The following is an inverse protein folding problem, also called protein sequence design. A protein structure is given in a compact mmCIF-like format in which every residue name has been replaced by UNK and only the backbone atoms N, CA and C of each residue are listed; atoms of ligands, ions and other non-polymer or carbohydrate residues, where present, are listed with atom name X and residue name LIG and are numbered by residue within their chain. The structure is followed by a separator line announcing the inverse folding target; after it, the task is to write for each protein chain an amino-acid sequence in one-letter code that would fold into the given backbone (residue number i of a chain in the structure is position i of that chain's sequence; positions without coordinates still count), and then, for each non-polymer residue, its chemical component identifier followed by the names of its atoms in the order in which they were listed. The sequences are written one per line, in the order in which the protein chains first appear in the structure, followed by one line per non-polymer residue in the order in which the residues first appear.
data_IF_069307480846
#
_entry.id   IF_069307480846
#
_cell.length_a   1.000
_cell.length_b   1.000
_cell.length_c   1.000
_cell.angle_alpha   90.00
_cell.angle_beta   90.00
_cell.angle_gamma   90.00
#
_symmetry.space_group_name_H-M   'P 1'
#
loop_
_entity.id
_entity.type
_entity.pdbx_description
1 polymer ?
#
# COMPACT_ATOMS: atom_id res chain seq x y z
N UNK A 1 1.07 6.75 -5.63
CA UNK A 1 -0.07 7.02 -6.74
C UNK A 1 -1.03 6.43 -5.28
N UNK A 2 -1.12 6.27 -3.87
CA UNK A 2 -1.76 6.03 -2.78
C UNK A 2 -2.53 7.54 -1.88
N UNK A 3 -1.44 8.80 -2.29
CA UNK A 3 -2.13 10.43 -1.85
C UNK A 3 -3.52 10.62 -3.02
N UNK A 4 -3.48 10.38 -3.81
CA UNK A 4 -4.25 10.51 -5.17
C UNK A 4 -5.20 9.62 -5.50
N UNK A 5 -5.56 8.69 -5.01
CA UNK A 5 -6.59 7.88 -5.11
C UNK A 5 -7.44 8.08 -3.48
N UNK A 6 -6.55 8.18 -2.36
CA UNK A 6 -7.04 8.58 -0.99
C UNK A 6 -7.52 9.96 -1.01
N UNK A 7 -7.48 11.14 -1.85
CA UNK A 7 -7.57 12.44 -1.81
C UNK A 7 -9.34 11.93 -2.72
N UNK A 8 -9.55 11.20 -3.75
CA UNK A 8 -10.45 11.50 -4.65
C UNK A 8 -11.64 10.53 -3.86
N UNK A 9 -11.15 9.76 -3.07
CA UNK A 9 -11.98 8.34 -2.68
C UNK A 9 -12.38 9.59 -0.89
N UNK A 10 -11.77 10.19 -0.60
CA UNK A 10 -12.11 10.85 0.78
C UNK A 10 -12.84 11.98 0.36
N UNK A 11 -13.11 12.75 -0.66
CA UNK A 11 -13.80 13.67 -1.34
C UNK A 11 -14.96 12.95 -1.58
N UNK A 12 -15.21 12.28 -2.38
CA UNK A 12 -16.51 11.21 -3.00
C UNK A 12 -17.47 10.17 -1.74
N UNK A 13 -16.50 10.02 -0.80
CA UNK A 13 -16.59 9.13 0.44
C UNK A 13 -17.41 9.57 1.86
N UNK A 14 -16.36 10.60 2.03
CA UNK A 14 -16.10 11.34 3.33
C UNK A 14 -16.54 12.81 3.20
N UNK A 15 -16.65 13.51 2.00
CA UNK A 15 -17.11 14.58 1.84
C UNK A 15 -15.99 15.59 2.26
N UNK A 16 -14.58 15.54 2.16
CA UNK A 16 -13.50 16.02 2.77
C UNK A 16 -13.08 16.85 1.26
N UNK A 17 -13.16 17.90 1.61
CA UNK A 17 -13.17 18.81 -0.13
C UNK A 17 -11.01 19.38 -0.11
N UNK A 18 -10.21 19.12 -0.64
CA UNK A 18 -9.59 19.37 -0.98
C UNK A 18 -8.90 20.45 -0.99
N UNK A 19 -8.05 21.14 -0.84
CA UNK A 19 -8.08 22.62 -1.16
C UNK A 19 -7.02 22.60 -2.46
N UNK A 20 -7.03 23.92 -2.86
CA UNK A 20 -5.87 23.80 -4.22
C UNK A 20 -4.68 23.80 -4.28
N UNK A 21 -3.81 23.60 -3.33
CA UNK A 21 -2.20 23.07 -2.54
C UNK A 21 -2.60 21.61 -2.93
N UNK A 22 -3.62 21.42 -2.05
CA UNK A 22 -3.38 19.70 -2.09
C UNK A 22 -3.56 18.83 -3.37
N UNK A 23 -4.46 19.44 -4.27
CA UNK A 23 -5.12 19.10 -5.95
C UNK A 23 -3.35 19.54 -7.03
N UNK A 24 -2.80 20.71 -6.37
CA UNK A 24 -1.55 21.29 -6.54
C UNK A 24 -0.24 19.85 -6.75
N UNK A 25 -0.44 19.68 -5.65
CA UNK A 25 1.09 18.82 -4.99
C UNK A 25 0.52 17.00 -5.67
N UNK A 26 -0.60 16.67 -6.15
CA UNK A 26 -0.57 15.49 -6.71
C UNK A 26 0.03 15.41 -7.92
N UNK A 27 0.12 16.53 -8.95
CA UNK A 27 0.75 16.65 -10.23
C UNK A 27 1.93 16.18 -10.46
N UNK A 28 2.90 16.87 -9.41
CA UNK A 28 4.61 15.80 -9.47
C UNK A 28 4.28 14.68 -8.64
N UNK A 29 3.10 14.29 -8.06
CA UNK A 29 3.26 12.71 -7.67
C UNK A 29 3.07 11.66 -9.08
N UNK A 30 1.81 12.61 -9.70
CA UNK A 30 1.16 11.63 -10.80
C UNK A 30 2.95 11.66 -12.29
N UNK A 31 2.72 13.14 -12.34
CA UNK A 31 4.33 13.30 -13.53
C UNK A 31 5.45 12.54 -12.83
N UNK A 32 5.65 12.38 -11.90
CA UNK A 32 7.11 11.72 -11.48
C UNK A 32 6.78 9.88 -11.25
N UNK A 33 5.70 9.33 -10.91
CA UNK A 33 5.09 7.83 -11.23
C UNK A 33 5.12 8.02 -12.67
N UNK A 34 4.55 8.93 -13.91
CA UNK A 34 4.80 8.15 -14.96
C UNK A 34 6.43 8.54 -15.97
N UNK A 35 6.80 9.41 -15.43
CA UNK A 35 8.39 9.66 -15.88
C UNK A 35 9.21 8.35 -15.52
N UNK A 36 9.21 7.82 -14.11
CA UNK A 36 10.19 6.84 -13.62
C UNK A 36 8.98 5.23 -14.32
N UNK A 37 8.37 5.73 -14.02
CA UNK A 37 7.57 4.20 -15.17
C UNK A 37 8.03 4.30 -16.32
N UNK A 38 8.15 5.23 -17.51
CA UNK A 38 8.44 4.90 -18.89
C UNK A 38 9.95 4.68 -19.32
N UNK A 39 10.76 4.73 -17.73
CA UNK A 39 12.42 4.89 -18.06
C UNK A 39 12.95 3.74 -17.29
N UNK A 40 12.07 2.49 -16.96
CA UNK A 40 11.92 1.31 -16.19
C UNK A 40 12.63 0.54 -17.31
N UNK A 41 13.64 -0.15 -16.87
CA UNK A 41 14.35 -1.24 -18.16
C UNK A 41 13.35 -2.56 -18.03
N UNK A 42 12.51 -2.84 -16.46
CA UNK A 42 11.17 -4.16 -16.61
C UNK A 42 10.14 -3.86 -16.58
N UNK A 43 9.75 -2.72 -17.27
CA UNK A 43 8.45 -2.20 -17.41
C UNK A 43 7.59 -3.10 -18.18
N UNK A 44 6.37 -3.31 -17.25
CA UNK A 44 5.51 -4.24 -17.54
C UNK A 44 4.12 -3.71 -17.42
N UNK A 45 3.17 -3.89 -18.67
CA UNK A 45 1.83 -3.00 -17.86
C UNK A 45 1.05 -4.07 -17.23
N UNK A 46 1.40 -5.90 -17.19
CA UNK A 46 0.11 -6.01 -16.16
C UNK A 46 1.11 -5.52 -14.88
N UNK A 47 2.09 -5.83 -14.85
CA UNK A 47 2.75 -5.34 -13.53
C UNK A 47 2.12 -3.50 -13.01
N UNK A 48 2.55 -2.92 -13.98
CA UNK A 48 1.80 -1.56 -13.49
C UNK A 48 0.62 -1.61 -13.39
N UNK A 49 -0.53 -1.98 -14.08
CA UNK A 49 -1.92 -2.25 -13.88
C UNK A 49 -2.17 -2.97 -12.82
N UNK A 50 -1.58 -3.85 -11.90
CA UNK A 50 -2.04 -4.55 -10.54
C UNK A 50 -1.60 -3.86 -9.89
N UNK A 51 -0.19 -3.18 -9.66
CA UNK A 51 0.13 -2.14 -8.68
C UNK A 51 -0.91 -0.81 -8.52
N UNK A 52 -1.91 -0.66 -9.70
CA UNK A 52 -2.76 0.78 -9.94
C UNK A 52 -3.92 0.71 -9.24
N UNK A 53 -4.19 -0.94 -9.35
CA UNK A 53 -5.35 -1.79 -8.70
C UNK A 53 -5.17 -1.93 -7.37
N UNK A 54 -4.04 -2.39 -6.93
CA UNK A 54 -3.61 -2.48 -5.51
C UNK A 54 -3.70 -1.60 -4.66
N UNK A 55 -3.23 -0.23 -5.40
CA UNK A 55 -3.08 1.59 -4.81
C UNK A 55 -4.44 1.46 -4.47
N UNK A 56 -5.28 1.43 -5.41
CA UNK A 56 -6.99 1.83 -5.21
C UNK A 56 -7.52 1.19 -4.33
N UNK A 57 -7.34 -0.25 -4.54
CA UNK A 57 -8.59 -1.21 -3.42
C UNK A 57 -7.79 -0.82 -1.81
N UNK A 58 -6.57 -0.66 -2.00
CA UNK A 58 -5.97 -0.16 -0.57
C UNK A 58 -6.80 1.06 -0.25
N UNK A 59 -6.37 1.62 -0.69
CA UNK A 59 -7.24 3.13 -0.65
C UNK A 59 -8.85 3.05 -0.08
N UNK A 60 -9.24 2.49 -0.59
CA UNK A 60 -10.42 1.99 -0.91
C UNK A 60 -11.28 1.66 0.66
N UNK A 61 -9.83 0.54 0.95
CA UNK A 61 -10.33 -0.35 2.15
C UNK A 61 -9.61 0.69 3.31
N UNK A 62 -9.01 1.65 3.30
CA UNK A 62 -8.42 2.57 4.12
C UNK A 62 -9.62 3.58 4.58
N UNK A 63 -10.28 3.64 3.25
CA UNK A 63 -11.37 5.28 3.19
C UNK A 63 -13.00 5.17 4.06
N UNK A 64 -13.07 3.10 3.68
CA UNK A 64 -13.90 2.59 4.11
C UNK A 64 -14.17 1.89 5.87
N UNK A 65 -12.71 1.58 6.04
CA UNK A 65 -12.87 1.15 7.24
C UNK A 65 -12.47 2.63 7.83
N UNK A 66 -11.94 3.84 7.59
CA UNK A 66 -12.05 4.83 8.07
C UNK A 66 -13.98 5.10 8.38
N UNK A 67 -14.16 5.38 7.53
CA UNK A 67 -16.12 5.56 7.44
C UNK A 67 -16.65 4.74 8.85
N UNK A 68 -16.48 3.39 8.60
CA UNK A 68 -17.22 2.49 9.89
C UNK A 68 -16.50 2.98 11.12
N UNK A 69 -15.17 2.46 11.08
CA UNK A 69 -14.82 3.52 12.33
C UNK A 69 -15.58 4.64 13.42
N UNK A 70 -16.32 5.58 12.32
CA UNK A 70 -16.68 6.87 12.76
C UNK A 70 -18.30 7.24 12.91
N UNK A 71 -18.91 5.87 12.45
CA UNK A 71 -19.87 5.77 12.62
C UNK A 71 -20.61 4.99 13.26
N UNK A 72 -20.34 4.19 13.75
CA UNK A 72 -21.51 3.17 14.84
C UNK A 72 -20.83 3.94 16.01
N UNK A 73 -22.16 3.86 17.13
CA UNK A 73 -22.67 4.11 18.04
C UNK A 73 -22.05 3.34 18.96
N UNK A 74 -21.88 2.03 18.21
CA UNK A 74 -21.23 0.84 18.96
C UNK A 74 -19.47 0.75 18.75
N UNK A 75 -18.79 1.56 18.96
CA UNK A 75 -16.94 1.59 18.93
C UNK A 75 -16.85 -0.02 18.54
N UNK A 76 -17.08 -0.72 16.78
CA UNK A 76 -16.15 -1.63 16.53
C UNK A 76 -14.58 -1.14 16.90
N UNK A 77 -13.72 -2.04 17.83
CA UNK A 77 -12.74 -2.19 17.91
C UNK A 77 -11.68 -2.25 16.25
N UNK A 78 -10.91 -0.91 16.16
CA UNK A 78 -9.63 -1.36 15.14
C UNK A 78 -9.74 -3.14 14.86
N UNK A 79 -9.02 -3.42 16.05
CA UNK A 79 -8.36 -4.59 16.02
C UNK A 79 -9.19 -6.10 15.69
N UNK A 80 -10.87 -5.98 16.06
CA UNK A 80 -11.71 -6.20 15.82
C UNK A 80 -12.19 -6.19 14.03
N UNK A 81 -11.87 -5.28 13.57
CA UNK A 81 -12.42 -4.60 12.04
C UNK A 81 -11.59 -5.29 11.68
N UNK A 82 -10.19 -4.97 11.58
CA UNK A 82 -8.78 -5.58 11.02
C UNK A 82 -9.16 -6.97 11.24
N UNK A 83 -9.59 -7.87 12.17
CA UNK A 83 -9.31 -8.92 12.46
C UNK A 83 -10.40 -9.26 11.42
N UNK A 84 -11.47 -8.83 10.97
CA UNK A 84 -12.64 -9.48 10.68
C UNK A 84 -12.46 -9.55 8.79
N UNK A 85 -11.96 -8.05 8.45
CA UNK A 85 -11.35 -8.13 7.52
C UNK A 85 -10.10 -9.21 7.08
N UNK A 86 -8.82 -9.32 7.75
CA UNK A 86 -8.21 -10.36 7.49
C UNK A 86 -9.05 -11.73 7.64
N UNK A 87 -9.60 -12.26 8.03
CA UNK A 87 -10.61 -13.68 8.09
C UNK A 87 -11.45 -13.76 6.52
N UNK A 88 -11.67 -12.73 6.28
CA UNK A 88 -12.63 -12.32 5.22
C UNK A 88 -11.78 -12.34 4.08
N UNK A 89 -10.94 -11.96 4.22
CA UNK A 89 -9.78 -11.54 3.11
C UNK A 89 -9.38 -13.36 2.57
N UNK A 90 -8.95 -13.69 3.68
CA UNK A 90 -8.47 -15.45 3.98
C UNK A 90 -9.44 -16.08 3.11
N UNK A 91 -10.34 -16.43 3.79
CA UNK A 91 -11.41 -17.34 2.94
C UNK A 91 -11.88 -16.93 1.17
N UNK A 92 -11.76 -15.75 0.84
CA UNK A 92 -12.09 -15.08 -0.26
C UNK A 92 -10.70 -15.44 -1.18
N UNK A 93 -9.43 -15.41 -0.25
CA UNK A 93 -8.34 -15.30 -1.25
C UNK A 93 -7.73 -17.28 -1.52
N UNK A 94 -8.05 -17.78 -0.28
CA UNK A 94 -7.85 -19.51 -0.77
C UNK A 94 -8.14 -20.15 -2.19
N UNK A 95 -9.70 -19.87 -2.17
CA UNK A 95 -10.05 -20.39 -3.19
C UNK A 95 -9.30 -19.99 -4.93
N UNK A 96 -9.25 -18.76 -4.80
CA UNK A 96 -8.14 -18.42 -5.74
C UNK A 96 -7.23 -18.43 -5.98
N UNK A 97 -6.28 -18.80 -5.02
CA UNK A 97 -5.09 -18.86 -5.05
C UNK A 97 -4.92 -20.65 -5.62
N UNK A 98 -6.06 -21.59 -5.10
CA UNK A 98 -6.11 -23.22 -5.41
C UNK A 98 -6.45 -23.12 -6.95
N UNK A 99 -7.20 -22.08 -7.19
CA UNK A 99 -7.46 -22.10 -8.77
C UNK A 99 -6.40 -21.79 -9.30
N UNK A 100 -5.70 -20.62 -9.61
CA UNK A 100 -4.76 -20.19 -9.85
C UNK A 100 -3.00 -20.59 -10.15
N UNK A 101 -2.90 -21.13 -9.02
CA UNK A 101 -1.61 -22.03 -8.69
C UNK A 101 -1.65 -23.19 -8.53
N UNK A 102 -2.82 -23.92 -8.36
CA UNK A 102 -3.03 -25.32 -7.97
C UNK A 102 -2.25 -25.47 -6.07
N UNK A 103 -2.44 -26.88 -5.90
CA UNK A 103 -2.13 -27.32 -4.94
C UNK A 103 -0.39 -27.67 -4.74
N UNK A 104 0.49 -26.51 -4.36
CA UNK A 104 2.05 -26.40 -4.65
C UNK A 104 2.46 -27.35 -3.13
N UNK A 105 1.46 -27.43 -1.93
CA UNK A 105 2.30 -27.70 -0.63
C UNK A 105 1.73 -29.20 -0.60
N UNK A 106 2.03 -30.13 -1.40
CA UNK A 106 1.82 -31.86 -1.56
C UNK A 106 3.10 -32.14 -0.66
N UNK A 107 3.19 -33.62 0.05
CA UNK A 107 4.81 -34.09 0.50
C UNK A 107 5.50 -34.26 -1.19
N UNK A 108 4.91 -34.87 -2.02
CA UNK A 108 5.24 -35.24 -3.43
C UNK A 108 6.10 -33.98 -4.06
N UNK A 109 5.22 -32.41 -4.13
CA UNK A 109 6.17 -31.24 -4.71
C UNK A 109 7.13 -30.61 -4.13
N UNK A 110 7.37 -30.77 -2.29
CA UNK A 110 8.05 -30.58 -1.84
C UNK A 110 9.39 -31.33 -1.69
N UNK A 111 9.00 -32.24 -2.26
CA UNK A 111 10.25 -33.49 -1.90
C UNK A 111 10.77 -33.15 -3.32
N UNK A 112 9.78 -33.10 -4.41
CA UNK A 112 10.75 -32.39 -5.95
C UNK A 112 11.04 -31.68 -5.19
N UNK A 113 10.78 -30.29 -5.27
CA UNK A 113 11.19 -29.37 -5.22
C UNK A 113 12.63 -28.92 -4.36
N UNK A 114 13.00 -30.03 -3.23
CA UNK A 114 13.74 -30.00 -2.46
C UNK A 114 15.08 -30.89 -3.57
N UNK A 115 14.60 -32.00 -4.32
CA UNK A 115 15.91 -32.32 -5.04
C UNK A 115 15.78 -31.43 -6.25
N UNK A 116 15.33 -30.37 -6.37
CA UNK A 116 15.72 -29.28 -7.48
C UNK A 116 16.63 -27.67 -6.49
N UNK A 117 17.36 -28.10 -5.13
CA UNK A 117 18.29 -27.74 -4.50
C UNK A 117 17.79 -26.41 -2.95
N UNK A 118 15.81 -26.26 -3.13
CA UNK A 118 15.39 -25.71 -2.38
C UNK A 118 15.19 -26.42 -0.90
N UNK A 119 15.83 -25.40 0.04
CA UNK A 119 15.21 -25.56 1.19
C UNK A 119 14.25 -25.61 1.73
N UNK A 120 13.44 -26.47 1.86
CA UNK A 120 11.86 -26.36 2.81
C UNK A 120 11.98 -25.84 3.98
N UNK A 121 12.87 -26.09 4.75
CA UNK A 121 12.94 -25.92 6.21
C UNK A 121 12.97 -23.65 6.50
N UNK A 122 14.12 -23.46 5.33
CA UNK A 122 14.25 -22.10 5.07
C UNK A 122 13.10 -21.50 4.34
N UNK A 123 12.72 -22.14 3.62
CA UNK A 123 11.26 -21.79 3.00
C UNK A 123 10.31 -21.26 4.24
N UNK A 124 9.75 -22.19 5.12
CA UNK A 124 8.52 -22.42 5.89
C UNK A 124 9.23 -21.13 6.67
N UNK A 125 10.46 -21.14 7.13
CA UNK A 125 10.57 -20.29 8.27
C UNK A 125 10.78 -18.89 7.70
N UNK A 126 11.32 -18.68 6.48
CA UNK A 126 10.98 -17.54 5.71
C UNK A 126 9.17 -17.03 5.56
N UNK A 127 8.67 -17.82 5.08
CA UNK A 127 7.01 -17.96 4.84
C UNK A 127 6.60 -17.55 5.93
N UNK A 128 6.88 -17.89 6.96
CA UNK A 128 5.80 -17.87 8.23
C UNK A 128 6.45 -16.01 8.82
N UNK A 129 8.15 -16.08 8.90
CA UNK A 129 8.34 -14.69 9.11
C UNK A 129 7.53 -13.42 8.63
N UNK A 130 7.84 -13.78 6.93
CA UNK A 130 7.31 -12.79 6.03
C UNK A 130 5.71 -12.38 6.33
N UNK A 131 5.07 -13.78 6.74
CA UNK A 131 3.24 -13.61 7.40
C UNK A 131 3.55 -12.79 8.33
N UNK A 132 4.31 -13.39 9.76
CA UNK A 132 4.21 -12.48 11.12
C UNK A 132 4.47 -11.29 10.93
N UNK A 133 5.08 -10.64 10.26
CA UNK A 133 5.71 -9.37 9.77
C UNK A 133 4.46 -8.22 9.12
N UNK A 134 4.22 -9.06 8.12
CA UNK A 134 2.89 -8.53 6.96
C UNK A 134 1.82 -7.75 8.38
N UNK A 135 1.40 -9.23 8.86
CA UNK A 135 0.39 -8.81 10.24
C UNK A 135 0.86 -7.63 11.01
N UNK A 136 1.77 -8.09 11.56
CA UNK A 136 1.71 -6.93 12.55
C UNK A 136 1.79 -5.35 11.79
N UNK A 137 2.77 -5.50 11.04
CA UNK A 137 2.65 -4.25 10.24
C UNK A 137 0.92 -3.50 9.74
N UNK A 138 0.48 -4.67 9.24
CA UNK A 138 -0.72 -4.18 8.59
C UNK A 138 -1.67 -3.91 10.33
N UNK A 139 -1.80 -4.47 11.43
CA UNK A 139 -2.16 -4.31 12.11
C UNK A 139 -1.84 -2.80 12.84
N UNK A 140 -0.81 -2.60 13.02
CA UNK A 140 -0.07 -1.05 13.59
C UNK A 140 -0.72 -0.20 13.14
N UNK A 141 -0.49 -0.66 11.35
CA UNK A 141 -0.92 0.79 10.17
C UNK A 141 -2.66 1.03 10.49
N UNK A 142 -3.23 -0.12 10.74
CA UNK A 142 -5.16 0.09 11.23
C UNK A 142 -5.09 0.96 12.20
N UNK A 143 -4.45 0.69 13.38
CA UNK A 143 -4.35 1.23 14.90
C UNK A 143 -3.80 2.43 14.44
N UNK A 144 -3.18 3.30 13.74
CA UNK A 144 -3.02 4.18 13.17
C UNK A 144 -3.85 5.12 12.64
N UNK A 145 -4.12 4.38 11.80
CA UNK A 145 -5.27 5.10 10.83
C UNK A 145 -6.93 5.44 11.17
N UNK A 146 -7.24 4.58 13.20
CA UNK A 146 -8.11 5.21 13.59
C UNK A 146 -7.77 7.00 14.29
N UNK A 147 -6.48 7.01 14.79
CA UNK A 147 -6.10 7.82 15.50
C UNK A 147 -5.46 8.97 14.43
N UNK A 148 -5.35 8.86 13.02
CA UNK A 148 -5.30 9.98 12.19
C UNK A 148 -6.38 9.58 10.95
N UNK A 149 -6.09 11.23 10.28
CA UNK A 149 -7.33 11.05 8.67
C UNK A 149 -6.56 10.02 7.66
N UNK A 150 -7.45 9.35 7.11
CA UNK A 150 -6.65 8.47 6.06
C UNK A 150 -6.30 9.36 4.98
N UNK A 151 -5.80 10.20 4.82
CA UNK A 151 -5.29 11.00 3.72
C UNK A 151 -4.05 10.98 4.43
N UNK A 152 -3.71 11.52 5.94
CA UNK A 152 -2.33 11.42 6.46
C UNK A 152 -1.45 9.75 7.02
N UNK A 153 -2.85 9.16 6.88
CA UNK A 153 -2.25 7.34 6.55
C UNK A 153 -1.16 7.30 5.10
N UNK A 154 -2.18 7.73 4.16
CA UNK A 154 -1.44 7.30 3.02
C UNK A 154 -0.09 8.73 2.75
N UNK A 155 0.12 9.54 3.19
CA UNK A 155 1.31 10.56 3.31
C UNK A 155 2.65 9.12 4.34
N UNK A 156 1.88 8.96 5.66
CA UNK A 156 3.03 8.30 6.09
C UNK A 156 3.07 6.81 5.81
N UNK A 157 2.20 6.18 4.61
CA UNK A 157 2.60 4.92 3.82
C UNK A 157 3.79 5.07 2.51
N UNK A 158 3.14 6.43 1.74
CA UNK A 158 4.36 6.69 1.18
C UNK A 158 6.03 7.40 1.54
N UNK A 159 6.15 7.96 2.26
CA UNK A 159 7.50 7.81 3.75
C UNK A 159 7.79 6.30 3.41
N UNK A 160 7.27 5.62 4.36
CA UNK A 160 7.47 4.49 4.36
C UNK A 160 7.98 3.34 3.09
N UNK A 161 7.37 3.65 1.52
CA UNK A 161 7.51 3.41 0.65
C UNK A 161 8.80 4.07 -0.04
N UNK A 162 9.02 4.87 0.82
CA UNK A 162 10.63 5.57 0.37
C UNK A 162 11.13 5.04 0.84
N UNK A 163 11.88 4.98 2.26
CA UNK A 163 12.33 4.12 2.91
C UNK A 163 13.00 2.46 2.29
N UNK A 164 11.72 1.78 1.87
CA UNK A 164 11.64 0.68 1.23
C UNK A 164 12.52 0.50 -0.16
N UNK A 165 12.30 1.59 -1.10
CA UNK A 165 13.36 1.57 -2.59
C UNK A 165 14.52 2.52 -1.79
N UNK A 166 14.48 3.55 -0.99
CA UNK A 166 16.26 3.47 -0.40
C UNK A 166 17.31 2.72 -0.54
N UNK A 167 16.44 1.54 0.57
CA UNK A 167 17.36 0.33 1.17
C UNK A 167 17.35 -0.61 0.36
N UNK A 168 16.40 -0.96 -0.56
CA UNK A 168 16.31 -1.72 -1.75
C UNK A 168 17.42 -1.33 -2.79
N UNK A 169 17.25 -0.65 -3.06
CA UNK A 169 18.42 -0.06 -4.35
C UNK A 169 19.74 0.01 -3.62
N UNK A 170 20.27 0.34 -2.20
CA UNK A 170 21.04 0.34 -1.83
C UNK A 170 22.19 -1.33 -1.80
N UNK A 171 20.79 -2.27 -0.85
CA UNK A 171 21.25 -3.55 -0.92
C UNK A 171 21.09 -4.66 -2.22
N UNK A 172 20.43 -4.31 -2.99
CA UNK A 172 20.26 -5.15 -3.80
C UNK A 172 21.16 -4.22 -5.20
N UNK A 173 21.40 -2.99 -5.18
CA UNK A 173 22.52 -2.26 -6.41
C UNK A 173 21.73 -2.79 -7.59
N UNK A 174 20.19 -2.68 -7.92
CA UNK A 174 19.81 -2.47 -8.57
C UNK A 174 20.03 -1.38 -9.57
N UNK A 175 20.58 -1.29 -10.84
CA UNK A 175 20.71 -0.19 -12.00
C UNK A 175 19.79 0.59 -11.76
N UNK A 176 19.57 2.08 -11.65
CA UNK A 176 18.67 2.92 -11.62
C UNK A 176 18.83 3.89 -12.56
N UNK A 177 18.78 4.11 -14.02
CA UNK A 177 18.70 5.09 -14.79
C UNK A 177 18.51 6.54 -14.00
N UNK A 178 19.47 7.58 -14.87
CA UNK A 178 19.27 8.94 -14.22
C UNK A 178 17.68 9.77 -14.72
N UNK A 179 17.06 9.28 -15.22
CA UNK A 179 15.91 9.81 -15.75
C UNK A 179 14.60 9.15 -14.57
N UNK A 180 14.93 7.72 -14.45
CA UNK A 180 14.08 7.08 -12.80
C UNK A 180 14.19 7.46 -12.05
N UNK A 181 15.53 7.52 -11.71
CA UNK A 181 15.82 9.05 -10.58
C UNK A 181 15.12 9.60 -10.56
N UNK A 182 15.21 10.43 -11.57
CA UNK A 182 14.67 12.06 -11.28
C UNK A 182 12.96 11.95 -11.60
N UNK A 183 12.50 10.90 -11.96
CA UNK A 183 11.03 10.82 -12.46
C UNK A 183 10.72 9.92 -10.65
N UNK A 184 11.39 9.13 -9.69
CA UNK A 184 10.92 8.87 -8.91
C UNK A 184 11.45 10.07 -7.64
N UNK A 185 12.23 11.19 -7.47
CA UNK A 185 12.48 11.99 -6.50
C UNK A 185 11.21 13.49 -6.83
N UNK A 186 10.81 13.37 -8.10
CA UNK A 186 9.87 14.23 -8.47
C UNK A 186 8.54 14.00 -7.65
N UNK A 187 8.54 12.46 -7.60
CA UNK A 187 7.13 11.72 -6.40
C UNK A 187 7.52 12.33 -5.44
N UNK A 188 8.30 11.85 -5.37
CA UNK A 188 8.86 12.31 -3.66
C UNK A 188 8.37 13.48 -3.00
N UNK A 189 9.04 14.55 -3.93
CA UNK A 189 8.40 15.59 -3.65
C UNK A 189 7.53 16.33 -3.69
N UNK A 190 6.85 15.26 -4.59
CA UNK A 190 5.44 15.84 -4.84
C UNK A 190 4.14 15.48 -3.20
N UNK A 191 4.54 14.12 -2.84
CA UNK A 191 3.96 13.48 -1.50
C UNK A 191 4.85 14.32 -0.33
N UNK A 192 5.43 14.97 -0.28
CA UNK A 192 6.27 16.12 0.66
C UNK A 192 5.54 17.07 0.16
N UNK A 193 5.33 18.14 -0.58
CA UNK A 193 4.41 18.88 -1.22
C UNK A 193 3.26 18.71 -0.56
N UNK A 194 2.63 17.66 -0.76
CA UNK A 194 1.12 17.23 -0.40
C UNK A 194 0.88 17.20 1.22
N UNK A 195 1.95 16.60 1.89
CA UNK A 195 2.30 16.43 3.59
C UNK A 195 2.34 18.08 3.96
N UNK A 196 3.18 18.78 3.67
CA UNK A 196 3.40 20.04 3.69
C UNK A 196 1.89 20.85 3.38
N UNK A 197 1.25 20.72 2.48
CA UNK A 197 0.09 21.54 2.04
C UNK A 197 -1.28 20.71 2.80
N UNK A 198 -1.33 19.78 3.46
CA UNK A 198 -2.22 19.03 4.50
C UNK A 198 -2.22 19.81 5.58
N UNK A 199 -0.87 19.89 6.44
CA UNK A 199 -0.60 20.54 7.46
C UNK A 199 -0.99 22.00 7.42
N UNK A 200 -0.90 22.82 6.38
CA UNK A 200 -1.61 23.87 6.53
C UNK A 200 -3.21 24.29 5.91
N UNK A 201 -3.80 22.99 5.40
CA UNK A 201 -5.36 23.30 5.52
C UNK A 201 -5.75 22.98 7.54
N UNK A 202 -6.34 24.10 7.25
CA UNK A 202 -7.31 24.13 8.45
C UNK A 202 -8.29 22.99 8.79
N UNK A 203 -8.46 22.34 10.02
CA UNK A 203 -9.25 21.54 9.92
C UNK A 203 -10.55 22.07 9.81
N UNK A 204 -11.56 21.32 9.62
CA UNK A 204 -13.00 21.67 9.38
C UNK A 204 -13.45 21.93 10.66
N UNK A 205 -14.25 22.59 11.32
CA UNK A 205 -14.83 22.61 12.48
C UNK A 205 -15.66 21.91 12.60
N UNK A 206 -15.83 20.79 13.31
CA UNK A 206 -16.79 19.89 13.41
C UNK A 206 -17.64 20.98 13.98
N UNK A 207 -19.19 20.53 13.56
CA UNK A 207 -20.17 21.22 13.92
C UNK A 207 -21.49 20.11 14.32
#
# INVERSE_FOLDING_TARGET
MEPFFTVLLSALFLAERPSLWIVSSLIPIVGGVALASMTEASFNWIGFGSAMASNLTNQSRNVFSKKFMVKEEEALDNINLFSIITIISFILLVPVAILMEGIKFTPSYLQFAASQGLNVRELCVRLLLAGFCLHTYQQVSYMILQMISPVTHAVGNCVKRVVVIVSSVIFFQTPVSPINSLGTALALAGVFLYSRAKRLQPKPKVA
#
